data_IF_691160659765
#
_entry.id   IF_691160659765
#
_cell.length_a   1.000
_cell.length_b   1.000
_cell.length_c   1.000
_cell.angle_alpha   90.00
_cell.angle_beta   90.00
_cell.angle_gamma   90.00
#
_symmetry.space_group_name_H-M   'P 1'
#
loop_
_entity.id
_entity.type
_entity.pdbx_description
1 polymer ?
#
# COMPACT_ATOMS: atom_id res chain seq x y z
N UNK A 1 -1.29 35.08 5.33
CA UNK A 1 -0.70 33.28 5.35
C UNK A 1 0.23 33.62 7.19
N UNK A 2 -1.62 32.84 7.49
CA UNK A 2 -1.18 33.10 9.16
C UNK A 2 -2.26 31.95 9.68
N UNK A 3 -0.93 31.34 10.68
CA UNK A 3 -1.24 30.67 11.93
C UNK A 3 -2.88 29.70 11.67
N UNK A 4 -2.59 28.23 10.84
CA UNK A 4 -3.11 26.99 11.12
C UNK A 4 -2.27 26.08 10.91
N UNK A 5 -1.48 26.04 12.21
CA UNK A 5 -0.37 25.00 12.70
C UNK A 5 -1.07 24.49 14.36
N UNK A 6 -1.60 23.15 14.68
CA UNK A 6 -1.83 22.53 15.79
C UNK A 6 -3.08 22.92 16.27
N UNK A 7 -4.01 22.19 16.05
CA UNK A 7 -5.51 21.74 16.88
C UNK A 7 -5.03 20.61 17.55
N UNK A 8 -3.88 20.34 18.86
CA UNK A 8 -4.10 19.38 19.50
C UNK A 8 -4.97 19.42 20.70
N UNK A 9 -6.16 18.63 21.04
CA UNK A 9 -6.56 18.39 22.24
C UNK A 9 -8.19 18.79 21.49
N UNK A 10 -8.85 18.05 21.14
CA UNK A 10 -10.16 18.00 20.84
C UNK A 10 -10.91 18.06 21.76
N UNK A 11 -11.50 18.36 22.87
CA UNK A 11 -12.40 17.83 24.16
C UNK A 11 -13.84 18.61 23.73
N UNK A 12 -14.79 17.04 23.08
CA UNK A 12 -15.81 17.36 22.36
C UNK A 12 -16.86 16.64 23.40
N UNK A 13 -18.00 17.52 24.04
CA UNK A 13 -18.77 17.04 24.77
C UNK A 13 -19.77 15.70 24.34
N UNK A 14 -20.40 14.81 24.81
CA UNK A 14 -22.05 13.93 24.57
C UNK A 14 -21.95 13.45 23.52
N UNK A 15 -21.38 13.74 22.04
CA UNK A 15 -21.64 13.27 21.31
C UNK A 15 -20.78 12.59 20.58
N UNK A 16 -20.81 11.03 20.62
CA UNK A 16 -20.02 9.61 19.97
C UNK A 16 -19.43 10.16 18.84
N UNK A 17 -19.41 10.93 17.65
CA UNK A 17 -18.72 11.35 17.03
C UNK A 17 -17.69 12.48 16.62
N UNK A 18 -16.54 11.99 16.51
CA UNK A 18 -15.44 13.40 15.64
C UNK A 18 -15.67 13.35 14.67
N UNK A 19 -15.56 14.45 14.15
CA UNK A 19 -15.44 14.78 12.77
C UNK A 19 -14.74 15.47 12.59
N UNK A 20 -13.47 15.34 11.40
CA UNK A 20 -12.25 16.29 11.04
C UNK A 20 -12.41 16.04 9.63
N UNK A 21 -13.00 17.66 9.12
CA UNK A 21 -13.14 17.31 7.56
C UNK A 21 -12.57 18.69 6.93
N UNK A 22 -12.12 18.67 5.69
CA UNK A 22 -11.90 19.85 4.79
C UNK A 22 -10.58 20.21 5.32
N UNK A 23 -9.66 19.75 6.10
CA UNK A 23 -8.75 20.33 6.61
C UNK A 23 -7.44 19.66 5.90
N UNK A 24 -6.00 20.61 6.12
CA UNK A 24 -4.70 20.39 5.80
C UNK A 24 -4.04 20.29 7.11
N UNK A 25 -3.31 19.31 7.21
CA UNK A 25 -1.84 19.61 8.15
C UNK A 25 -0.88 19.61 7.50
N UNK A 26 -0.14 20.24 8.16
CA UNK A 26 1.06 20.58 7.67
C UNK A 26 2.21 20.76 8.69
N UNK A 27 3.41 20.12 7.98
CA UNK A 27 4.81 19.89 9.00
C UNK A 27 4.49 19.96 10.86
N UNK A 28 3.54 18.86 11.14
CA UNK A 28 2.76 18.23 12.33
C UNK A 28 4.05 17.47 13.24
N UNK A 29 5.05 18.37 13.49
CA UNK A 29 6.12 17.09 14.50
C UNK A 29 5.30 16.60 15.82
N UNK A 30 5.56 15.27 16.18
CA UNK A 30 5.05 15.20 17.77
C UNK A 30 6.06 13.96 18.39
N UNK A 31 6.49 14.35 19.47
CA UNK A 31 7.08 12.95 19.99
C UNK A 31 6.30 12.47 20.82
N UNK A 32 5.81 10.92 20.10
CA UNK A 32 5.07 10.26 20.40
C UNK A 32 3.89 9.67 19.53
N UNK A 33 2.87 9.29 18.91
CA UNK A 33 2.22 8.63 17.74
C UNK A 33 0.86 9.74 17.67
N UNK A 34 0.20 9.28 16.26
CA UNK A 34 -0.27 10.26 15.69
C UNK A 34 0.04 11.69 15.56
N UNK A 35 0.84 12.02 15.05
CA UNK A 35 1.08 13.70 14.90
C UNK A 35 0.10 14.45 14.54
N UNK A 36 -0.82 14.38 14.17
CA UNK A 36 -1.88 15.10 13.58
C UNK A 36 -3.26 14.60 13.69
N UNK A 37 -3.90 13.63 14.14
CA UNK A 37 -4.63 12.55 15.09
C UNK A 37 -3.98 11.79 15.35
N UNK A 38 -3.73 11.66 17.20
CA UNK A 38 -4.02 10.63 17.69
C UNK A 38 -5.75 10.43 18.54
N UNK A 39 -5.84 9.55 18.67
CA UNK A 39 -6.83 9.37 19.49
C UNK A 39 -6.93 7.37 20.38
N UNK A 40 -7.61 7.14 21.54
CA UNK A 40 -7.48 6.16 22.20
C UNK A 40 -8.82 6.42 23.24
N UNK A 41 -10.15 6.17 21.97
CA UNK A 41 -11.01 5.99 23.05
C UNK A 41 -12.05 5.29 22.51
N UNK A 42 -12.71 4.33 23.13
CA UNK A 42 -13.68 3.18 23.40
C UNK A 42 -14.77 3.18 23.24
N UNK A 43 -15.11 4.83 23.10
CA UNK A 43 -16.76 5.36 22.71
C UNK A 43 -16.90 6.32 21.88
N UNK A 44 -15.66 7.06 21.28
CA UNK A 44 -15.97 7.86 20.21
C UNK A 44 -15.60 7.31 18.42
N UNK A 45 -16.43 7.82 18.01
CA UNK A 45 -16.40 7.68 16.12
C UNK A 45 -15.43 8.19 15.83
N UNK A 46 -15.16 8.16 14.33
CA UNK A 46 -13.90 8.96 14.01
C UNK A 46 -14.69 9.62 12.30
N UNK A 47 -14.86 10.39 11.87
CA UNK A 47 -14.77 10.73 10.46
C UNK A 47 -14.06 11.58 10.02
N UNK A 48 -12.76 11.28 9.29
CA UNK A 48 -11.91 12.00 8.59
C UNK A 48 -11.63 12.12 7.02
N UNK A 49 -12.17 13.55 6.51
CA UNK A 49 -13.06 13.32 5.29
C UNK A 49 -12.33 14.41 5.18
N UNK A 50 -11.86 14.33 3.60
CA UNK A 50 -11.45 15.34 2.36
C UNK A 50 -10.00 16.01 3.28
N UNK A 51 -9.15 15.14 3.88
CA UNK A 51 -8.07 15.59 4.81
C UNK A 51 -6.70 15.64 3.72
N UNK A 52 -6.04 16.49 4.06
CA UNK A 52 -4.44 16.49 3.89
C UNK A 52 -3.43 16.44 5.05
N UNK A 53 -2.60 15.64 4.31
CA UNK A 53 -1.63 15.57 5.26
C UNK A 53 -0.39 15.60 4.85
N UNK A 54 0.59 16.56 4.94
CA UNK A 54 2.01 16.79 4.47
C UNK A 54 2.62 17.02 5.43
N UNK A 55 4.06 16.55 5.51
CA UNK A 55 5.33 16.58 6.48
C UNK A 55 4.58 16.12 7.93
N UNK A 56 3.71 15.78 8.64
CA UNK A 56 3.72 15.49 9.60
C UNK A 56 4.55 14.28 10.00
N UNK A 57 4.89 14.37 11.31
CA UNK A 57 6.11 13.31 11.56
C UNK A 57 5.54 12.87 13.24
N UNK A 58 5.54 11.53 13.11
CA UNK A 58 5.96 10.74 14.97
C UNK A 58 6.84 10.42 15.36
N UNK A 59 7.58 10.21 16.69
CA UNK A 59 8.25 9.42 16.66
C UNK A 59 8.05 8.11 16.76
N UNK A 60 6.81 7.34 16.92
CA UNK A 60 6.56 6.31 17.71
C UNK A 60 5.62 5.50 16.48
N UNK A 61 4.65 5.49 16.54
CA UNK A 61 3.54 5.06 15.54
C UNK A 61 2.19 6.00 14.97
N UNK A 62 1.75 5.39 13.34
CA UNK A 62 0.44 6.48 12.86
C UNK A 62 0.91 7.62 12.60
N UNK A 63 2.00 8.00 12.00
CA UNK A 63 2.23 9.32 12.01
C UNK A 63 1.38 10.46 11.16
N UNK A 64 0.57 10.08 10.55
CA UNK A 64 -0.95 11.50 10.67
C UNK A 64 -1.59 10.76 11.32
N UNK A 65 -2.09 9.69 11.62
CA UNK A 65 -3.70 9.43 12.31
C UNK A 65 -3.18 8.26 12.40
N UNK A 66 -3.61 8.10 14.10
CA UNK A 66 -3.59 7.27 15.13
C UNK A 66 -5.06 7.31 15.87
N UNK A 67 -5.52 6.21 15.23
CA UNK A 67 -7.34 5.73 16.18
C UNK A 67 -7.14 4.21 16.54
N UNK A 68 -7.00 4.14 17.91
CA UNK A 68 -6.81 3.31 19.12
C UNK A 68 -8.28 2.92 19.43
N UNK A 69 -8.87 2.23 19.37
CA UNK A 69 -10.09 1.13 20.59
C UNK A 69 -11.26 1.98 19.86
N UNK A 70 -11.41 2.56 19.21
CA UNK A 70 -12.48 3.38 19.08
C UNK A 70 -13.96 2.31 17.98
N UNK A 71 -14.94 2.37 18.14
CA UNK A 71 -16.03 1.41 17.68
C UNK A 71 -15.96 1.31 16.07
N UNK A 72 -15.45 2.81 15.29
CA UNK A 72 -16.04 2.96 14.05
C UNK A 72 -14.89 4.24 13.68
N UNK A 73 -14.32 3.74 12.43
CA UNK A 73 -13.41 4.64 11.56
C UNK A 73 -13.59 5.08 10.05
N UNK A 74 -13.62 6.44 9.86
CA UNK A 74 -14.14 6.41 8.20
C UNK A 74 -12.97 7.53 7.80
N UNK A 75 -12.23 6.96 6.92
CA UNK A 75 -11.21 7.99 6.05
C UNK A 75 -11.44 7.72 4.89
N UNK A 76 -12.02 9.02 4.59
CA UNK A 76 -12.29 8.90 2.62
C UNK A 76 -11.65 10.79 2.12
N UNK A 77 -11.62 10.21 1.37
CA UNK A 77 -10.76 11.26 0.09
C UNK A 77 -10.19 12.19 0.65
N UNK A 78 -8.77 11.15 1.32
CA UNK A 78 -7.58 11.97 2.11
C UNK A 78 -6.52 11.37 1.16
N UNK A 79 -5.25 12.85 1.70
CA UNK A 79 -4.21 12.26 0.97
C UNK A 79 -2.90 12.75 1.51
N UNK A 80 -2.11 11.74 1.90
CA UNK A 80 -0.71 12.02 2.76
C UNK A 80 0.35 11.92 1.83
N UNK A 81 1.62 12.94 1.68
CA UNK A 81 2.19 13.17 1.64
C UNK A 81 3.90 13.49 2.17
N UNK A 82 5.17 12.79 1.39
CA UNK A 82 6.35 13.24 2.89
C UNK A 82 6.32 13.28 3.65
N UNK A 83 6.35 12.31 4.48
CA UNK A 83 5.98 11.27 5.80
C UNK A 83 7.25 10.63 6.44
N UNK A 84 7.50 10.71 7.27
CA UNK A 84 8.78 10.27 8.20
C UNK A 84 8.42 9.80 9.67
N UNK A 85 8.54 9.12 9.79
CA UNK A 85 8.78 8.29 11.50
C UNK A 85 9.88 8.33 11.24
N UNK A 86 10.45 8.64 12.82
CA UNK A 86 12.18 8.46 13.25
C UNK A 86 12.76 7.83 14.13
N UNK A 87 11.96 6.76 14.52
CA UNK A 87 12.50 5.50 15.71
C UNK A 87 13.00 4.27 15.13
N UNK A 88 14.03 4.37 16.31
CA UNK A 88 14.81 2.77 16.06
C UNK A 88 14.36 1.85 17.15
N UNK A 89 13.51 1.72 17.66
CA UNK A 89 12.70 1.23 18.51
C UNK A 89 12.85 -0.32 18.52
N UNK A 90 13.18 -1.01 19.36
CA UNK A 90 13.12 -2.46 19.23
C UNK A 90 11.94 -3.69 19.06
N UNK A 91 10.98 -2.16 19.97
CA UNK A 91 9.66 -3.04 20.25
C UNK A 91 8.61 -3.18 18.57
N UNK A 92 8.38 -4.51 18.53
CA UNK A 92 7.48 -5.18 17.52
C UNK A 92 6.29 -4.66 17.68
N UNK A 93 5.88 -4.08 18.72
CA UNK A 93 4.13 -3.26 18.59
C UNK A 93 4.02 -1.98 18.27
N UNK A 94 5.32 -1.43 18.14
CA UNK A 94 5.67 0.10 18.18
C UNK A 94 5.91 0.04 16.53
N UNK A 95 5.99 -0.19 15.42
CA UNK A 95 6.75 -0.43 14.50
C UNK A 95 5.92 0.32 13.09
N UNK A 96 4.55 0.17 13.72
CA UNK A 96 3.27 -0.16 12.34
C UNK A 96 2.37 1.14 12.00
N UNK A 97 2.56 1.37 10.63
CA UNK A 97 1.62 2.71 10.06
C UNK A 97 2.25 4.06 9.80
N UNK A 98 2.68 4.23 8.56
CA UNK A 98 3.23 5.55 8.62
C UNK A 98 2.68 6.50 7.83
N UNK A 99 1.38 6.40 7.42
CA UNK A 99 0.28 7.38 7.19
C UNK A 99 -0.62 7.22 8.28
N UNK A 100 -1.92 5.70 8.75
CA UNK A 100 -2.40 6.11 9.66
C UNK A 100 -2.27 3.94 10.01
N UNK A 101 -2.53 4.30 11.27
CA UNK A 101 -2.68 3.01 12.09
C UNK A 101 -4.22 3.03 12.94
N UNK A 102 -4.73 1.60 12.61
CA UNK A 102 -6.06 1.85 13.05
C UNK A 102 -5.95 0.88 13.78
N UNK A 103 -6.76 0.53 15.24
CA UNK A 103 -6.85 -0.77 16.04
C UNK A 103 -8.17 -0.74 16.96
N UNK A 104 -8.42 -1.77 16.52
CA UNK A 104 -9.47 -2.50 17.66
C UNK A 104 -8.85 -2.73 19.35
N UNK A 105 -10.07 -2.91 19.83
CA UNK A 105 -9.72 -3.53 20.98
C UNK A 105 -9.79 -4.98 21.25
N UNK A 106 -8.87 -5.81 22.40
CA UNK A 106 -8.57 -6.86 22.39
C UNK A 106 -9.76 -8.20 21.99
N UNK A 107 -10.81 -7.52 22.24
CA UNK A 107 -12.29 -8.12 22.80
C UNK A 107 -12.97 -7.36 21.76
N UNK A 108 -13.02 -6.63 20.87
CA UNK A 108 -14.13 -5.60 19.97
C UNK A 108 -13.60 -5.47 18.57
N UNK A 109 -13.66 -5.94 17.17
CA UNK A 109 -13.80 -5.79 16.16
C UNK A 109 -14.10 -3.98 15.91
N UNK A 110 -13.06 -3.07 15.41
CA UNK A 110 -13.20 -1.82 14.68
C UNK A 110 -14.08 -1.68 13.51
N UNK A 111 -15.09 -1.29 13.46
CA UNK A 111 -15.79 -1.10 11.85
C UNK A 111 -14.74 -0.04 11.28
N UNK A 112 -13.89 -0.35 9.85
CA UNK A 112 -13.43 0.78 9.44
C UNK A 112 -13.32 1.18 8.28
N UNK A 113 -13.62 2.22 7.76
CA UNK A 113 -14.35 2.69 6.28
C UNK A 113 -12.73 3.63 5.68
N UNK A 114 -12.28 2.75 4.75
CA UNK A 114 -11.37 3.48 4.15
C UNK A 114 -11.34 3.91 2.38
N UNK A 115 -11.66 5.03 2.06
CA UNK A 115 -12.27 4.98 0.40
C UNK A 115 -11.59 6.27 -0.32
N UNK A 116 -10.83 5.92 -1.17
CA UNK A 116 -10.48 6.92 -2.25
C UNK A 116 -9.16 7.36 -1.29
N UNK A 117 -7.83 6.98 -0.78
CA UNK A 117 -7.26 7.27 0.05
C UNK A 117 -5.90 7.43 -0.91
N UNK A 118 -5.25 8.65 -1.11
CA UNK A 118 -3.58 8.67 -1.69
C UNK A 118 -2.66 8.23 -0.43
N UNK A 119 -1.30 7.96 -1.07
CA UNK A 119 -0.43 7.81 0.43
C UNK A 119 0.71 7.81 -0.78
N UNK A 120 1.38 8.95 -0.73
CA UNK A 120 2.52 9.11 -1.90
C UNK A 120 3.89 9.52 -0.99
N UNK A 121 5.18 9.24 -1.30
CA UNK A 121 6.66 9.36 -1.39
C UNK A 121 6.43 9.37 0.76
N UNK A 122 5.91 8.45 1.09
CA UNK A 122 6.19 7.78 2.86
C UNK A 122 8.25 7.28 2.41
N UNK A 123 8.35 7.17 3.66
CA UNK A 123 9.66 7.88 3.85
C UNK A 123 11.13 8.14 2.88
N UNK A 124 11.93 8.96 3.14
CA UNK A 124 13.09 8.90 2.59
C UNK A 124 14.26 8.35 3.18
N UNK A 125 14.08 7.67 3.56
CA UNK A 125 15.34 7.02 4.72
C UNK A 125 15.08 5.65 4.76
N UNK A 126 16.12 4.72 4.73
CA UNK A 126 15.79 2.92 4.57
C UNK A 126 16.56 2.37 5.93
N UNK A 127 16.80 3.51 7.00
CA UNK A 127 17.18 3.06 8.15
C UNK A 127 16.53 2.73 9.04
N UNK A 128 14.71 2.32 9.02
CA UNK A 128 14.10 2.21 10.45
C UNK A 128 13.14 1.19 9.88
N UNK A 129 13.13 -0.18 10.70
CA UNK A 129 13.05 -1.32 10.75
C UNK A 129 11.06 -1.28 11.18
N UNK A 130 10.32 -2.33 10.11
CA UNK A 130 9.02 -2.52 10.44
C UNK A 130 7.94 -1.41 10.08
N UNK A 131 8.39 -0.56 9.28
CA UNK A 131 7.45 0.25 8.63
C UNK A 131 6.76 -0.13 7.16
N UNK A 132 5.35 0.29 7.21
CA UNK A 132 4.00 0.30 6.67
C UNK A 132 3.00 1.03 6.43
N UNK A 133 2.72 1.46 4.67
CA UNK A 133 1.99 2.86 4.59
C UNK A 133 0.31 3.23 5.17
N UNK A 134 0.05 1.95 5.49
CA UNK A 134 -1.33 1.88 5.86
C UNK A 134 -1.19 0.51 6.77
N UNK A 135 -1.82 0.75 8.27
CA UNK A 135 -1.81 -0.46 9.06
C UNK A 135 -2.98 -0.62 9.54
N UNK A 136 -4.36 -1.79 10.08
CA UNK A 136 -5.48 -2.02 10.19
C UNK A 136 -5.09 -3.25 11.07
N UNK A 137 -5.71 -3.17 12.52
CA UNK A 137 -5.10 -4.48 13.40
C UNK A 137 -6.34 -4.40 14.23
N UNK A 138 -6.95 -5.70 14.44
CA UNK A 138 -8.47 -5.79 15.11
C UNK A 138 -9.86 -5.38 14.83
N UNK A 139 -9.82 -5.37 13.27
CA UNK A 139 -10.88 -4.72 12.63
C UNK A 139 -11.81 -5.43 11.40
N UNK A 140 -13.06 -5.21 11.48
CA UNK A 140 -13.72 -5.43 9.85
C UNK A 140 -13.85 -4.17 9.13
N UNK A 141 -12.54 -4.20 8.27
CA UNK A 141 -12.03 -3.70 7.51
C UNK A 141 -12.45 -3.88 5.90
N UNK A 142 -13.21 -2.39 5.24
CA UNK A 142 -13.57 -2.13 3.98
C UNK A 142 -12.56 -0.77 3.50
N UNK A 143 -11.27 -1.12 2.36
CA UNK A 143 -10.37 -0.07 2.27
C UNK A 143 -10.35 -0.61 0.69
N UNK A 144 -10.87 0.86 0.05
CA UNK A 144 -11.28 0.94 -1.65
C UNK A 144 -10.59 1.82 -2.20
N UNK A 145 -10.55 1.73 -3.06
CA UNK A 145 -9.87 3.29 -4.03
C UNK A 145 -8.94 3.67 -3.81
N UNK A 146 -7.89 3.36 -3.37
CA UNK A 146 -6.76 3.39 -2.33
C UNK A 146 -5.12 3.25 -3.02
N UNK A 147 -4.57 4.65 -2.97
CA UNK A 147 -2.91 4.31 -3.71
C UNK A 147 -1.63 4.70 -2.75
N UNK A 148 -1.07 3.96 -3.27
CA UNK A 148 0.31 4.21 -2.22
C UNK A 148 1.34 3.59 -3.46
N UNK A 149 1.84 5.14 -3.74
CA UNK A 149 2.63 5.38 -4.46
C UNK A 149 4.32 5.62 -4.15
N UNK A 150 5.22 5.81 -5.21
CA UNK A 150 6.50 6.55 -4.75
C UNK A 150 6.93 6.57 -3.39
N UNK A 151 6.66 4.95 -2.54
CA UNK A 151 7.05 5.11 -0.99
C UNK A 151 7.54 4.26 -0.85
N UNK A 152 8.77 4.67 -0.42
CA UNK A 152 10.24 3.56 0.51
C UNK A 152 9.82 3.34 2.14
N UNK A 153 9.64 1.63 2.17
CA UNK A 153 9.27 1.54 3.54
C UNK A 153 10.35 0.25 3.83
N UNK A 154 10.69 0.16 4.92
CA UNK A 154 11.93 -0.76 5.54
C UNK A 154 11.03 -2.78 5.11
N UNK A 155 10.23 -2.52 5.57
CA UNK A 155 8.95 -3.52 5.46
C UNK A 155 7.79 -4.12 4.59
N UNK A 156 7.04 -3.31 4.75
CA UNK A 156 6.02 -3.13 3.93
C UNK A 156 5.85 -2.28 3.34
N UNK A 157 5.62 -2.65 1.64
CA UNK A 157 5.75 -1.10 0.65
C UNK A 157 3.77 -0.58 0.62
N UNK A 158 2.87 -1.79 1.03
CA UNK A 158 1.64 -1.51 0.52
C UNK A 158 0.73 -1.25 2.12
N UNK A 159 0.41 -2.13 2.20
CA UNK A 159 -0.57 -2.49 4.37
C UNK A 159 -0.41 -3.66 4.53
N UNK A 160 -0.37 -3.69 5.77
CA UNK A 160 -1.15 -4.89 6.98
C UNK A 160 -2.09 -4.92 7.61
N UNK A 161 -2.92 -5.87 7.07
CA UNK A 161 -3.79 -6.76 7.92
C UNK A 161 -3.63 -7.60 9.20
N UNK A 162 -4.09 -7.13 10.53
CA UNK A 162 -3.73 -8.40 11.55
C UNK A 162 -4.83 -8.68 12.11
N UNK A 163 -5.52 -9.75 12.68
CA UNK A 163 -6.83 -9.94 13.26
C UNK A 163 -7.76 -9.28 12.54
N UNK A 164 -8.12 -9.26 11.00
CA UNK A 164 -8.96 -8.93 10.35
C UNK A 164 -9.87 -9.32 9.52
N UNK A 165 -11.20 -9.23 9.41
CA UNK A 165 -12.11 -9.18 8.47
C UNK A 165 -11.85 -8.36 7.53
N UNK A 166 -11.75 -8.83 6.20
CA UNK A 166 -11.49 -7.72 5.07
C UNK A 166 -11.94 -7.67 4.23
N UNK A 167 -12.57 -6.50 3.13
CA UNK A 167 -12.66 -6.39 1.72
C UNK A 167 -12.31 -5.34 1.29
N UNK A 168 -11.21 -5.51 0.68
CA UNK A 168 -10.08 -4.25 -0.21
C UNK A 168 -10.18 -5.17 -1.76
N UNK A 169 -10.50 -3.42 -2.15
CA UNK A 169 -10.86 -3.47 -3.67
C UNK A 169 -9.88 -2.52 -4.11
N UNK A 170 -10.05 -2.53 -5.45
CA UNK A 170 -9.16 -1.28 -5.98
C UNK A 170 -8.28 -0.75 -5.77
N UNK A 171 -6.84 -1.45 -5.58
CA UNK A 171 -5.97 -0.97 -4.84
C UNK A 171 -4.80 -0.93 -5.83
N UNK A 172 -3.92 0.41 -5.62
CA UNK A 172 -2.74 0.38 -6.70
C UNK A 172 -1.45 0.57 -5.50
N UNK A 173 -0.14 -0.01 -5.52
CA UNK A 173 0.79 0.37 -5.39
C UNK A 173 1.72 -0.43 -6.40
N UNK A 174 2.43 1.37 -6.12
CA UNK A 174 3.00 1.89 -7.14
C UNK A 174 4.21 2.29 -7.34
N UNK A 175 5.46 1.86 -7.99
CA UNK A 175 6.79 2.39 -7.56
C UNK A 175 7.13 3.04 -6.34
N UNK A 176 6.18 1.91 -5.36
CA UNK A 176 7.39 1.53 -4.53
C UNK A 176 8.63 0.69 -4.08
N UNK A 177 9.63 0.69 -2.94
CA UNK A 177 10.26 -0.30 -2.65
C UNK A 177 10.38 -0.76 -1.04
N UNK A 178 10.74 -1.67 -0.88
CA UNK A 178 10.71 -2.20 0.64
C UNK A 178 11.57 -3.47 0.60
N UNK A 179 12.08 -4.02 1.58
CA UNK A 179 12.98 -5.12 2.28
C UNK A 179 12.51 -5.92 2.30
N UNK A 180 10.98 -6.06 2.98
CA UNK A 180 10.54 -7.28 3.27
C UNK A 180 9.42 -7.66 2.27
N UNK A 181 8.84 -7.36 2.07
CA UNK A 181 6.90 -7.71 1.18
C UNK A 181 6.04 -6.28 0.78
N UNK A 182 5.31 -6.51 0.23
CA UNK A 182 4.20 -5.50 -0.60
C UNK A 182 3.02 -5.48 0.20
N UNK A 183 2.51 -6.65 0.79
CA UNK A 183 1.71 -7.32 1.31
C UNK A 183 1.68 -7.84 2.45
N UNK A 184 1.46 -7.68 3.76
CA UNK A 184 1.12 -8.33 4.80
C UNK A 184 0.22 -8.85 5.21
N UNK A 185 -0.50 -10.28 5.98
CA UNK A 185 -1.86 -10.55 6.07
C UNK A 185 -1.33 -11.27 7.14
N UNK A 186 -1.84 -11.30 8.70
CA UNK A 186 -2.09 -11.83 10.00
C UNK A 186 -3.12 -12.34 10.49
N UNK A 187 -3.40 -13.72 10.72
CA UNK A 187 -4.88 -14.03 11.20
C UNK A 187 -6.05 -12.85 10.58
N UNK A 188 -5.51 -12.96 9.21
CA UNK A 188 -6.97 -12.22 8.47
C UNK A 188 -7.73 -12.93 7.70
N UNK A 189 -9.27 -13.46 7.39
CA UNK A 189 -9.92 -13.21 6.54
C UNK A 189 -10.37 -12.44 5.61
N UNK A 190 -11.03 -12.98 4.69
CA UNK A 190 -11.67 -12.55 3.60
C UNK A 190 -11.33 -12.21 2.06
N UNK A 191 -11.50 -11.30 1.39
CA UNK A 191 -11.02 -10.66 -0.19
C UNK A 191 -10.22 -9.60 -0.46
N UNK A 192 -9.36 -9.99 -1.51
CA UNK A 192 -8.68 -8.22 -2.19
C UNK A 192 -9.44 -8.51 -3.15
N UNK A 193 -9.56 -7.98 -4.07
CA UNK A 193 -10.23 -8.14 -5.28
C UNK A 193 -9.43 -6.29 -6.04
N UNK A 194 -9.16 -6.25 -7.53
CA UNK A 194 -8.64 -5.36 -8.70
C UNK A 194 -7.12 -4.73 -7.57
N UNK A 195 -6.38 -5.86 -7.52
CA UNK A 195 -4.91 -5.46 -6.27
C UNK A 195 -3.91 -5.31 -7.77
N UNK A 196 -3.50 -4.30 -7.47
CA UNK A 196 -2.13 -3.99 -9.02
C UNK A 196 -1.00 -3.63 -7.93
N UNK A 197 0.00 -4.35 -8.11
CA UNK A 197 1.50 -3.88 -8.09
C UNK A 197 2.26 -3.44 -9.13
N UNK A 198 2.68 -2.12 -9.16
CA UNK A 198 3.37 -1.92 -10.85
C UNK A 198 4.95 -1.51 -10.25
N UNK A 199 6.00 -1.84 -10.75
CA UNK A 199 7.17 -0.92 -10.29
C UNK A 199 7.57 -0.55 -8.98
N UNK A 200 7.74 -1.93 -8.63
CA UNK A 200 7.97 -2.51 -6.99
C UNK A 200 9.24 -3.61 -7.34
N UNK A 201 9.89 -2.86 -6.10
CA UNK A 201 11.48 -3.26 -5.69
C UNK A 201 11.54 -3.78 -4.19
N UNK A 202 12.23 -4.93 -4.42
CA UNK A 202 12.65 -6.03 -3.01
C UNK A 202 13.88 -5.92 -2.69
N UNK A 203 14.77 -5.56 -1.77
CA UNK A 203 16.11 -5.50 -1.69
C UNK A 203 16.49 -6.43 -1.04
N UNK A 204 15.62 -7.48 0.43
CA UNK A 204 16.52 -7.61 1.30
C UNK A 204 16.78 -8.93 2.23
N UNK A 205 15.01 -9.57 1.73
CA UNK A 205 15.23 -11.11 3.12
C UNK A 205 14.72 -12.13 2.14
N UNK A 206 14.77 -12.21 0.63
CA UNK A 206 14.15 -13.38 -0.20
C UNK A 206 12.83 -13.91 0.39
N UNK A 207 11.98 -13.04 1.29
CA UNK A 207 10.20 -13.17 1.44
C UNK A 207 9.60 -13.05 0.53
N UNK A 208 8.40 -13.22 0.94
CA UNK A 208 7.44 -12.93 -0.42
C UNK A 208 7.15 -11.70 -0.40
N UNK A 209 6.16 -11.02 -2.04
CA UNK A 209 6.01 -10.22 -2.18
C UNK A 209 4.47 -9.85 -1.22
N UNK A 210 3.93 -11.51 -0.90
CA UNK A 210 2.68 -11.72 -0.33
C UNK A 210 2.99 -12.22 0.70
N UNK A 211 2.71 -11.78 2.37
CA UNK A 211 3.24 -12.87 3.14
C UNK A 211 1.67 -13.10 4.31
N UNK A 212 1.96 -14.01 4.45
CA UNK A 212 0.48 -14.50 5.11
C UNK A 212 0.75 -15.31 5.96
N UNK A 213 0.50 -15.08 7.45
CA UNK A 213 0.43 -16.02 8.56
C UNK A 213 -0.87 -15.88 8.72
N UNK A 214 -1.80 -17.35 9.45
CA UNK A 214 -2.82 -17.83 9.94
C UNK A 214 -3.79 -17.37 9.34
N UNK A 215 -3.66 -16.91 8.11
CA UNK A 215 -5.03 -16.16 7.25
C UNK A 215 -5.80 -16.99 6.22
N UNK A 216 -6.90 -16.73 5.78
CA UNK A 216 -7.53 -17.05 4.99
C UNK A 216 -8.44 -16.03 4.05
N UNK A 217 -7.97 -15.75 2.56
CA UNK A 217 -7.81 -14.80 1.83
C UNK A 217 -7.98 -15.47 0.42
N UNK A 218 -9.09 -14.90 -0.17
CA UNK A 218 -9.36 -14.60 -2.39
C UNK A 218 -8.37 -13.41 -2.83
N UNK A 219 -7.61 -13.54 -3.31
CA UNK A 219 -7.75 -12.70 -4.44
C UNK A 219 -8.06 -12.98 -5.59
N UNK A 220 -8.78 -11.87 -6.43
CA UNK A 220 -9.25 -11.84 -7.77
C UNK A 220 -8.83 -10.80 -8.25
N UNK A 221 -8.46 -10.77 -9.83
CA UNK A 221 -8.08 -9.81 -10.37
C UNK A 221 -6.69 -9.17 -10.24
N UNK A 222 -5.69 -9.80 -9.75
CA UNK A 222 -4.51 -9.62 -9.27
C UNK A 222 -3.24 -9.06 -10.55
N UNK A 223 -2.54 -8.37 -10.56
CA UNK A 223 -1.73 -7.36 -11.41
C UNK A 223 -0.28 -7.58 -10.90
N UNK A 224 0.40 -8.11 -11.26
CA UNK A 224 2.20 -7.34 -10.81
C UNK A 224 2.76 -7.68 -11.82
N UNK A 225 3.14 -6.31 -12.46
CA UNK A 225 4.12 -6.02 -13.24
C UNK A 225 5.21 -5.16 -13.05
N UNK A 226 6.46 -5.00 -14.33
CA UNK A 226 7.32 -4.59 -13.68
C UNK A 226 8.21 -4.10 -12.17
N UNK A 227 8.42 -5.35 -11.86
CA UNK A 227 8.60 -5.70 -10.58
C UNK A 227 10.93 -5.88 -10.58
N UNK A 228 11.42 -5.20 -9.72
CA UNK A 228 12.66 -5.99 -9.14
C UNK A 228 12.93 -6.50 -7.83
N UNK A 229 12.31 -7.32 -7.74
CA UNK A 229 12.10 -8.48 -6.89
C UNK A 229 13.27 -9.73 -6.66
N UNK A 230 13.58 -10.49 -5.75
CA UNK A 230 14.84 -11.24 -5.93
C UNK A 230 13.97 -12.56 -6.57
N UNK A 231 14.61 -13.29 -7.18
CA UNK A 231 14.56 -14.28 -8.18
C UNK A 231 13.99 -15.70 -6.84
N UNK A 232 14.85 -15.56 -5.67
CA UNK A 232 14.37 -16.75 -4.64
C UNK A 232 13.39 -16.28 -4.06
N UNK A 233 12.51 -15.18 -3.96
CA UNK A 233 11.31 -14.67 -3.48
C UNK A 233 10.12 -15.27 -3.84
N UNK A 234 9.32 -15.64 -2.92
CA UNK A 234 8.35 -16.32 -3.42
C UNK A 234 6.78 -15.19 -3.42
N UNK A 235 6.19 -15.07 -4.73
CA UNK A 235 4.52 -14.22 -4.67
C UNK A 235 3.88 -14.30 -3.44
N UNK A 236 3.75 -15.80 -3.20
CA UNK A 236 2.87 -16.24 -1.96
C UNK A 236 3.55 -17.16 -1.16
N UNK A 237 3.75 -16.87 0.50
CA UNK A 237 3.99 -17.66 1.11
C UNK A 237 3.75 -17.27 2.40
N UNK A 238 3.72 -18.28 3.74
CA UNK A 238 3.26 -18.60 4.91
C UNK A 238 4.43 -18.24 5.95
N UNK A 239 4.41 -17.73 6.90
CA UNK A 239 5.14 -18.24 8.20
C UNK A 239 5.17 -19.71 8.97
N UNK A 240 6.08 -20.50 9.11
CA UNK A 240 5.86 -21.21 9.69
C UNK A 240 6.46 -21.40 10.95
N UNK A 241 6.01 -20.42 11.52
CA UNK A 241 6.24 -19.71 12.79
C UNK A 241 5.60 -20.93 14.00
N UNK A 242 3.93 -21.40 13.53
CA UNK A 242 3.93 -22.95 14.35
C UNK A 242 3.62 -23.76 13.67
N UNK A 243 3.61 -24.98 13.39
CA UNK A 243 3.91 -26.62 13.70
C UNK A 243 2.31 -26.52 12.87
N UNK A 244 1.86 -25.66 12.61
CA UNK A 244 0.34 -26.07 11.86
C UNK A 244 0.03 -24.65 11.41
N UNK A 245 0.38 -24.49 9.94
CA UNK A 245 -0.05 -23.83 8.82
C UNK A 245 -1.99 -23.51 8.78
N UNK A 246 -2.81 -22.77 9.59
CA UNK A 246 -3.92 -22.48 9.62
C UNK A 246 -4.12 -21.24 8.24
N UNK A 247 -5.12 -21.72 7.45
CA UNK A 247 -5.82 -21.23 6.66
C UNK A 247 -5.08 -21.12 5.18
N UNK A 248 -5.35 -20.87 3.68
CA UNK A 248 -5.10 -20.19 2.84
C UNK A 248 -5.43 -18.85 2.06
N UNK A 249 -4.22 -19.35 1.34
CA UNK A 249 -4.34 -18.24 0.09
C UNK A 249 -5.04 -19.07 -1.53
N UNK A 250 -6.19 -18.07 -2.05
CA UNK A 250 -6.08 -18.87 -3.14
C UNK A 250 -6.12 -17.13 -4.43
N UNK A 251 -5.87 -17.58 -5.46
CA UNK A 251 -5.40 -16.31 -6.41
C UNK A 251 -6.44 -16.74 -7.49
N UNK A 252 -6.91 -16.28 -8.46
CA UNK A 252 -7.89 -16.09 -9.16
C UNK A 252 -8.17 -14.99 -10.57
N UNK A 253 -7.88 -15.21 -11.54
CA UNK A 253 -7.75 -14.05 -12.63
C UNK A 253 -6.42 -13.19 -12.26
N UNK A 254 -5.28 -13.76 -13.03
CA UNK A 254 -4.07 -12.83 -12.72
C UNK A 254 -3.07 -12.37 -13.98
N UNK A 255 -2.67 -11.22 -13.60
CA UNK A 255 -1.94 -11.20 -14.48
C UNK A 255 -0.72 -10.59 -13.98
N UNK A 256 0.55 -11.55 -14.76
CA UNK A 256 1.74 -11.46 -13.80
C UNK A 256 2.98 -11.00 -14.98
N UNK A 257 3.37 -10.12 -15.38
CA UNK A 257 5.02 -9.70 -16.38
C UNK A 257 5.55 -8.95 -15.71
N UNK A 258 6.89 -9.48 -16.10
CA UNK A 258 7.36 -10.54 -16.62
C UNK A 258 6.77 -11.58 -15.58
N UNK A 259 6.51 -13.03 -15.92
CA UNK A 259 6.30 -14.71 -15.09
C UNK A 259 6.94 -14.03 -13.84
N UNK A 260 6.49 -14.74 -13.02
CA UNK A 260 6.99 -14.96 -11.32
C UNK A 260 7.52 -15.59 -11.00
N UNK A 261 8.98 -16.61 -10.84
CA UNK A 261 9.43 -17.61 -10.65
C UNK A 261 9.01 -18.32 -9.56
N UNK A 262 8.60 -18.50 -8.77
CA UNK A 262 7.83 -18.88 -7.44
C UNK A 262 7.01 -18.64 -7.05
N UNK A 263 5.77 -19.15 -7.30
CA UNK A 263 4.45 -18.74 -7.34
C UNK A 263 3.74 -18.95 -5.60
N UNK A 264 4.58 -19.75 -5.00
CA UNK A 264 4.19 -20.39 -3.67
C UNK A 264 3.32 -20.94 -3.41
N UNK A 265 2.80 -20.93 -1.98
CA UNK A 265 1.62 -21.95 -1.20
C UNK A 265 0.43 -21.00 -1.56
N UNK A 266 -0.33 -21.73 -2.94
CA UNK A 266 -2.11 -21.21 -3.37
C UNK A 266 -2.42 -22.66 -2.95
N UNK A 267 -3.60 -22.46 -2.54
CA UNK A 267 -4.31 -23.69 -2.22
C UNK A 267 -5.51 -23.76 -3.23
N UNK A 268 -5.28 -22.58 -4.27
CA UNK A 268 -6.11 -22.90 -5.36
C UNK A 268 -6.03 -21.56 -7.23
N UNK A 269 -5.71 -22.47 -7.76
CA UNK A 269 -5.18 -21.41 -9.04
C UNK A 269 -6.60 -21.70 -10.08
N UNK A 270 -6.95 -20.87 -10.16
CA UNK A 270 -7.73 -20.79 -11.77
C UNK A 270 -7.73 -19.82 -12.63
N UNK A 271 -6.75 -19.56 -13.86
CA UNK A 271 -6.47 -18.28 -14.31
C UNK A 271 -5.77 -18.73 -15.83
N UNK A 272 -6.01 -17.88 -16.89
CA UNK A 272 -5.49 -18.34 -18.06
C UNK A 272 -4.21 -18.27 -18.06
N UNK A 273 -3.42 -19.18 -18.26
CA UNK A 273 -1.72 -18.88 -18.48
C UNK A 273 -2.29 -18.26 -20.26
N UNK A 274 -1.65 -17.01 -19.94
CA UNK A 274 -1.43 -16.31 -21.60
C UNK A 274 0.11 -16.27 -21.64
N UNK A 275 0.51 -17.66 -21.86
CA UNK A 275 2.38 -17.86 -22.50
C UNK A 275 1.71 -16.78 -23.90
N UNK A 276 2.61 -15.82 -23.10
CA UNK A 276 3.65 -15.22 -24.35
C UNK A 276 4.22 -15.89 -25.38
N UNK A 277 4.03 -16.64 -25.97
CA UNK A 277 4.45 -17.61 -27.00
C UNK A 277 5.18 -16.17 -27.54
N UNK A 278 6.93 -16.57 -27.35
CA UNK A 278 7.94 -15.91 -28.17
C UNK A 278 7.59 -15.99 -29.78
N UNK A 279 6.78 -15.70 -30.43
CA UNK A 279 6.85 -15.82 -31.75
C UNK A 279 8.08 -14.63 -32.50
N UNK A 280 9.14 -15.06 -32.18
CA UNK A 280 9.87 -14.58 -33.59
C UNK A 280 9.00 -13.40 -34.62
N UNK A 281 9.10 -12.35 -34.74
CA UNK A 281 7.98 -11.75 -35.41
C UNK A 281 9.04 -11.59 -36.46
N UNK A 282 9.87 -12.94 -37.19
CA UNK A 282 9.95 -12.54 -38.89
C UNK A 282 9.41 -10.86 -39.76
N UNK A 283 10.13 -10.37 -39.22
CA UNK A 283 9.77 -8.81 -40.27
C UNK A 283 8.99 -9.33 -41.39
N UNK A 284 7.63 -8.89 -42.04
CA UNK A 284 7.00 -8.66 -43.16
C UNK A 284 8.21 -7.43 -44.30
N UNK A 285 8.87 -8.73 -44.44
CA UNK A 285 9.47 -8.05 -45.90
C UNK A 285 8.69 -7.48 -47.16
N UNK A 286 8.38 -5.97 -46.66
CA UNK A 286 7.74 -4.65 -47.54
C UNK A 286 8.93 -4.69 -48.78
N UNK A 287 7.94 -3.89 -49.81
CA UNK A 287 8.03 -4.54 -51.15
C UNK A 287 9.45 -3.26 -51.32
N UNK A 288 10.22 -3.52 -52.18
CA UNK A 288 11.29 -2.61 -52.44
C UNK A 288 10.81 -1.17 -53.53
N UNK A 289 10.49 -0.27 -52.79
CA UNK A 289 10.63 0.66 -53.91
C UNK A 289 11.74 1.26 -53.92
N UNK A 290 12.00 1.72 -55.37
CA UNK A 290 12.98 2.73 -55.60
C UNK A 290 12.99 4.21 -55.35
N UNK A 291 13.32 4.73 -54.05
CA UNK A 291 13.58 6.39 -54.33
C UNK A 291 14.64 7.12 -55.46
N UNK A 292 13.92 7.10 -56.31
CA UNK A 292 14.55 7.94 -57.34
C UNK A 292 14.95 9.30 -56.78
N UNK A 293 16.41 10.13 -56.73
CA UNK A 293 16.90 11.13 -56.02
C UNK A 293 16.47 11.92 -57.23
N UNK A 294 15.98 13.53 -56.74
CA UNK A 294 15.52 14.38 -58.04
C UNK A 294 17.24 14.96 -58.43
N UNK A 295 17.05 15.11 -59.65
CA UNK A 295 18.46 16.13 -59.88
C UNK A 295 18.17 17.48 -60.49
N UNK A 296 18.94 18.50 -59.46
CA UNK A 296 19.17 20.10 -59.54
C UNK A 296 19.20 20.01 -61.03
N UNK A 297 18.66 21.22 -61.28
CA UNK A 297 18.62 22.00 -62.73
C UNK A 297 19.40 23.41 -62.18
N UNK A 298 20.44 23.92 -62.62
CA UNK A 298 21.34 24.99 -62.21
C UNK A 298 20.21 26.01 -62.52
N UNK A 299 20.21 27.18 -61.85
CA UNK A 299 19.39 28.74 -62.70
C UNK A 299 21.00 29.62 -63.06
N UNK A 300 20.87 29.96 -63.98
CA UNK A 300 21.85 30.59 -64.61
C UNK A 300 20.64 32.37 -64.30
N UNK A 301 21.91 32.98 -63.52
CA UNK A 301 21.48 34.64 -63.47
C UNK A 301 21.59 35.09 -64.30
N UNK A 302 21.05 36.22 -64.76
CA UNK A 302 21.01 37.57 -66.32
C UNK A 302 21.41 38.41 -66.04
N UNK A 303 22.57 39.21 -66.55
CA UNK A 303 23.17 40.32 -66.14
C UNK A 303 22.26 41.44 -66.26
#
# INVERSE_FOLDING_TARGET
>A
MTDHCRKTGWDVSANDLIEIKDTSFCDIGYTGQGSAVFSNSASKRFNILNCVFTLCRATEIGEALRVINSPTVTLKSCSASQRYTSTNTDDELNRWGQFFAFTGAENSQCETHVDNVGIDKCPLTTELRGQRPAFFHRCNVDFTHSNVTDSHCTYCSGFYLGDCAASVKYILISGTSSNCVSIELENTTGSLTHITLTNITQSDWNLSVIYYLNSTVSFEYFTLTDYNINELAYLFNYSLKSDTPSGGVSLNHYTIVPPFPNMGNLTSMEGNETKTTDTTTEEPKGPTEEIKTPTETPTEIPK
#
